data_IF_453064825866
#
_entry.id   IF_453064825866
#
_cell.length_a   1.000
_cell.length_b   1.000
_cell.length_c   1.000
_cell.angle_alpha   90.00
_cell.angle_beta   90.00
_cell.angle_gamma   90.00
#
_symmetry.space_group_name_H-M   'P 1'
#
loop_
_entity.id
_entity.type
_entity.pdbx_description
1 polymer ?
#
# COMPACT_ATOMS: atom_id res chain seq x y z
N UNK A 1 18.94 -4.87 10.83
CA UNK A 1 19.12 -6.46 9.42
C UNK A 1 19.08 -7.33 10.88
N UNK A 2 17.85 -8.11 10.98
CA UNK A 2 17.75 -8.97 11.98
C UNK A 2 17.70 -9.81 10.36
N UNK A 3 18.45 -10.72 10.20
CA UNK A 3 18.67 -12.05 9.43
C UNK A 3 17.84 -13.26 10.26
N UNK A 4 16.47 -13.11 9.78
CA UNK A 4 15.75 -14.51 10.28
C UNK A 4 16.29 -15.76 9.74
N UNK A 5 16.28 -16.72 10.19
CA UNK A 5 17.80 -17.93 9.67
C UNK A 5 16.24 -18.62 8.86
N UNK A 6 16.79 -17.98 7.40
CA UNK A 6 16.35 -18.64 6.06
C UNK A 6 17.35 -19.97 6.26
N UNK A 7 16.71 -21.32 6.39
CA UNK A 7 16.66 -22.47 6.48
C UNK A 7 17.39 -23.22 7.92
N UNK A 8 17.02 -23.32 9.05
CA UNK A 8 17.14 -24.34 9.85
C UNK A 8 17.05 -26.00 8.83
N UNK A 9 18.07 -26.90 8.50
CA UNK A 9 17.75 -27.97 8.16
C UNK A 9 17.30 -28.83 8.84
N UNK A 10 16.32 -29.78 9.11
CA UNK A 10 15.66 -30.47 10.02
C UNK A 10 14.19 -29.91 11.15
N UNK A 11 13.94 -28.71 10.55
CA UNK A 11 12.61 -28.47 11.45
C UNK A 11 11.68 -28.99 11.16
N UNK A 12 10.62 -30.17 11.97
CA UNK A 12 9.53 -31.38 11.64
C UNK A 12 8.53 -30.30 11.04
N UNK A 13 8.36 -30.32 10.24
CA UNK A 13 7.26 -30.00 9.25
C UNK A 13 5.71 -30.62 9.57
N UNK A 14 4.92 -30.15 10.05
CA UNK A 14 3.73 -30.86 10.52
C UNK A 14 3.22 -31.33 9.38
N UNK A 15 2.86 -33.14 9.25
CA UNK A 15 2.21 -33.57 8.05
C UNK A 15 0.82 -33.21 7.86
N UNK A 16 0.78 -31.95 7.42
CA UNK A 16 -0.59 -31.68 6.96
C UNK A 16 -1.50 -32.87 6.40
N UNK A 17 -2.83 -32.81 6.70
CA UNK A 17 -3.84 -33.56 5.57
C UNK A 17 -4.05 -32.77 4.20
N UNK A 18 -4.13 -33.91 3.31
CA UNK A 18 -4.52 -33.42 1.75
C UNK A 18 -5.70 -32.09 1.77
N UNK A 19 -6.76 -32.62 2.92
CA UNK A 19 -7.67 -31.36 2.90
C UNK A 19 -7.26 -29.88 3.20
N UNK A 20 -6.25 -30.22 4.66
CA UNK A 20 -6.04 -28.62 5.26
C UNK A 20 -5.15 -28.05 3.74
N UNK A 21 -4.45 -28.68 3.26
CA UNK A 21 -2.95 -28.02 2.26
C UNK A 21 -4.13 -27.86 1.32
N UNK A 22 -4.83 -28.19 0.58
CA UNK A 22 -5.79 -27.59 -1.02
C UNK A 22 -6.92 -26.34 -0.29
N UNK A 23 -7.55 -26.52 1.15
CA UNK A 23 -7.62 -25.31 1.66
C UNK A 23 -7.20 -23.43 1.36
N UNK A 24 -5.95 -24.48 2.41
CA UNK A 24 -4.81 -22.99 2.42
C UNK A 24 -4.18 -22.69 1.03
N UNK A 25 -4.06 -23.75 0.26
CA UNK A 25 -3.59 -23.24 -1.62
C UNK A 25 -4.96 -22.85 -2.38
N UNK A 26 -6.40 -22.88 -2.07
CA UNK A 26 -7.42 -22.04 -2.61
C UNK A 26 -7.21 -20.81 -2.01
N UNK A 27 -7.29 -20.47 -0.46
CA UNK A 27 -6.90 -19.41 -0.06
C UNK A 27 -5.82 -18.23 -0.19
N UNK A 28 -4.59 -18.95 -0.77
CA UNK A 28 -3.46 -18.31 -1.59
C UNK A 28 -3.88 -18.23 -2.79
N UNK A 29 -4.39 -18.90 -3.22
CA UNK A 29 -4.46 -18.44 -5.01
C UNK A 29 -5.92 -17.16 -4.94
N UNK A 30 -7.02 -17.16 -3.84
CA UNK A 30 -8.06 -16.07 -3.70
C UNK A 30 -7.45 -15.06 -3.46
N UNK A 31 -6.38 -14.62 -2.80
CA UNK A 31 -5.33 -13.47 -2.39
C UNK A 31 -5.05 -13.13 -3.67
N UNK A 32 -3.89 -14.19 -4.07
CA UNK A 32 -3.54 -13.79 -5.46
C UNK A 32 -4.43 -13.40 -6.76
N UNK A 33 -5.86 -13.22 -6.50
CA UNK A 33 -6.30 -13.29 -7.63
C UNK A 33 -7.03 -11.84 -7.50
N UNK A 34 -7.35 -11.49 -6.06
CA UNK A 34 -7.78 -10.38 -5.24
C UNK A 34 -6.64 -9.24 -5.41
N UNK A 35 -5.56 -9.77 -5.03
CA UNK A 35 -4.54 -8.28 -4.71
C UNK A 35 -3.21 -8.70 -5.94
N UNK A 36 -3.60 -9.75 -6.77
CA UNK A 36 -2.62 -9.21 -8.07
C UNK A 36 -1.13 -9.72 -7.82
N UNK A 37 -0.75 -10.17 -6.60
CA UNK A 37 0.22 -10.39 -6.43
C UNK A 37 0.43 -11.96 -5.99
N UNK A 38 1.81 -12.72 -6.68
CA UNK A 38 2.00 -14.18 -6.77
C UNK A 38 2.45 -14.31 -5.53
N UNK A 39 0.73 -15.02 -4.82
CA UNK A 39 1.45 -15.72 -3.51
C UNK A 39 1.15 -17.17 -3.47
N UNK A 40 0.45 -17.55 -4.65
CA UNK A 40 0.30 -18.99 -5.45
C UNK A 40 1.33 -19.29 -6.73
N UNK A 41 1.32 -18.21 -7.35
CA UNK A 41 1.76 -18.62 -8.98
C UNK A 41 3.36 -19.11 -8.22
N UNK A 42 3.66 -18.52 -7.59
CA UNK A 42 5.31 -18.42 -7.12
C UNK A 42 5.44 -19.24 -6.20
N UNK A 43 6.49 -20.46 -6.49
CA UNK A 43 6.02 -21.55 -5.89
C UNK A 43 7.34 -21.12 -4.07
N UNK A 44 8.28 -20.37 -4.45
CA UNK A 44 9.20 -20.10 -3.24
C UNK A 44 7.94 -19.26 -2.14
N UNK A 45 7.15 -18.33 -2.71
CA UNK A 45 5.99 -17.31 -1.86
C UNK A 45 5.45 -18.21 -1.55
N UNK A 46 5.24 -18.64 -2.72
CA UNK A 46 3.59 -20.27 -1.85
C UNK A 46 4.42 -20.96 -0.78
N UNK A 47 5.41 -21.65 -1.01
CA UNK A 47 6.00 -22.68 0.23
C UNK A 47 6.35 -21.66 1.51
N UNK A 48 6.91 -20.90 1.31
CA UNK A 48 7.42 -19.58 2.69
C UNK A 48 5.91 -19.58 3.85
N UNK A 49 4.76 -18.94 2.65
CA UNK A 49 3.68 -18.71 3.37
C UNK A 49 3.00 -19.64 4.19
N UNK A 50 3.02 -20.91 3.83
CA UNK A 50 2.62 -22.15 3.52
C UNK A 50 3.23 -22.45 5.14
N UNK A 51 4.56 -22.72 4.83
CA UNK A 51 5.10 -22.64 6.49
C UNK A 51 5.00 -22.42 7.44
N UNK A 52 4.99 -20.90 7.02
CA UNK A 52 4.57 -20.12 8.37
C UNK A 52 2.94 -20.43 8.98
N UNK A 53 2.36 -20.84 8.36
CA UNK A 53 0.66 -20.68 8.21
C UNK A 53 0.59 -22.29 9.07
N UNK A 54 0.97 -23.46 8.06
CA UNK A 54 1.25 -24.49 8.87
C UNK A 54 2.07 -25.11 10.41
N UNK A 55 2.57 -24.23 10.74
CA UNK A 55 2.72 -24.06 12.38
C UNK A 55 2.43 -23.73 13.35
N UNK A 56 1.63 -22.57 12.83
CA UNK A 56 0.14 -22.74 13.38
C UNK A 56 -1.41 -23.12 13.37
N UNK A 57 -0.99 -24.08 12.33
CA UNK A 57 -2.07 -24.96 12.49
C UNK A 57 -1.46 -26.68 13.56
N UNK A 58 -0.25 -26.68 13.62
CA UNK A 58 0.45 -27.71 14.83
C UNK A 58 -0.25 -27.73 16.43
N UNK A 59 -0.91 -28.91 16.55
CA UNK A 59 -1.30 -28.55 17.97
C UNK A 59 -0.09 -28.35 19.13
N UNK A 60 0.78 -29.30 18.53
CA UNK A 60 2.02 -28.61 19.51
C UNK A 60 2.82 -27.38 19.37
N UNK A 61 2.84 -26.51 18.47
CA UNK A 61 2.81 -25.08 18.47
C UNK A 61 1.90 -23.98 19.34
N UNK A 62 0.52 -24.76 19.56
CA UNK A 62 -0.23 -23.92 20.03
C UNK A 62 -0.40 -23.33 21.41
N UNK A 63 0.58 -24.62 21.96
CA UNK A 63 0.73 -23.63 23.59
C UNK A 63 1.99 -22.91 23.77
N UNK A 64 2.39 -22.10 22.77
CA UNK A 64 4.06 -21.57 22.78
C UNK A 64 3.27 -19.71 22.18
N UNK A 65 2.79 -19.06 23.38
CA UNK A 65 2.76 -17.69 22.98
C UNK A 65 3.75 -16.85 21.83
N UNK A 66 3.42 -16.44 20.77
CA UNK A 66 4.52 -15.97 19.65
C UNK A 66 4.51 -14.72 20.24
N UNK A 67 5.18 -14.32 20.88
CA UNK A 67 5.42 -12.68 21.50
C UNK A 67 5.91 -12.09 20.07
N UNK A 68 5.33 -10.93 19.43
CA UNK A 68 6.12 -10.10 18.38
C UNK A 68 6.63 -8.83 18.90
N UNK A 69 7.16 -8.61 19.36
CA UNK A 69 7.36 -7.07 19.95
C UNK A 69 7.26 -5.92 18.51
N UNK A 70 7.13 -6.18 18.03
CA UNK A 70 7.07 -4.98 16.65
C UNK A 70 5.77 -5.25 15.74
N UNK A 71 4.67 -6.32 16.80
CA UNK A 71 3.43 -6.47 15.86
C UNK A 71 3.19 -4.41 15.40
N UNK A 72 3.21 -3.50 16.33
CA UNK A 72 2.49 -2.57 16.41
C UNK A 72 3.08 -1.85 15.25
N UNK A 73 4.09 -1.98 14.91
CA UNK A 73 5.23 -1.52 13.98
C UNK A 73 4.93 -1.95 12.47
N UNK A 74 4.96 -3.18 12.29
CA UNK A 74 4.39 -3.39 11.61
C UNK A 74 3.02 -3.22 10.81
N UNK A 75 2.55 -3.46 11.74
CA UNK A 75 0.84 -2.50 11.77
C UNK A 75 0.70 -1.37 10.62
N UNK A 76 1.81 -0.32 11.06
CA UNK A 76 1.83 0.91 10.49
C UNK A 76 2.98 0.80 9.78
N UNK A 77 4.14 0.19 9.63
CA UNK A 77 4.92 0.53 8.52
C UNK A 77 4.52 -0.34 7.08
N UNK A 78 4.03 -1.65 7.38
CA UNK A 78 3.45 -1.97 6.15
C UNK A 78 1.76 -2.44 6.17
N UNK A 79 1.41 -1.51 5.91
CA UNK A 79 0.02 -1.65 5.87
C UNK A 79 -1.00 -2.52 4.99
N UNK A 80 -0.14 -2.59 4.07
CA UNK A 80 -1.15 -3.05 2.67
C UNK A 80 -0.42 -4.64 2.94
N UNK A 81 0.86 -5.09 3.21
CA UNK A 81 0.67 -6.13 3.64
C UNK A 81 0.25 -6.70 4.65
N UNK A 82 -0.07 -5.72 5.75
CA UNK A 82 -0.71 -5.94 6.60
C UNK A 82 -2.63 -6.48 6.78
N UNK A 83 -3.43 -5.80 5.56
CA UNK A 83 -4.27 -6.04 5.36
C UNK A 83 -4.69 -7.56 4.49
N UNK A 84 -3.33 -7.75 3.53
CA UNK A 84 -3.11 -8.99 2.70
C UNK A 84 -3.57 -9.99 3.88
N UNK A 85 -2.87 -9.80 4.78
CA UNK A 85 -1.91 -10.77 6.18
C UNK A 85 -3.73 -10.98 6.91
N UNK A 86 -4.31 -10.14 6.74
CA UNK A 86 -5.78 -10.00 7.84
C UNK A 86 -6.88 -10.78 6.75
N UNK A 87 -6.85 -10.85 5.87
CA UNK A 87 -7.51 -11.04 4.35
C UNK A 87 -7.17 -12.98 4.61
N UNK A 88 -6.49 -13.14 4.31
CA UNK A 88 -5.60 -14.63 4.78
C UNK A 88 -6.13 -15.81 5.32
N UNK A 89 -5.93 -15.02 6.71
CA UNK A 89 -6.75 -15.56 8.24
C UNK A 89 -7.77 -15.00 8.09
N UNK A 90 -8.63 -14.25 7.41
CA UNK A 90 -10.12 -14.39 7.14
C UNK A 90 -10.60 -15.83 7.16
N UNK A 91 -10.21 -15.73 5.96
CA UNK A 91 -10.42 -17.04 5.37
C UNK A 91 -10.02 -18.19 6.13
N UNK A 92 -8.85 -18.36 6.73
CA UNK A 92 -8.65 -19.53 7.35
C UNK A 92 -8.99 -19.58 8.52
N UNK A 93 -9.85 -18.58 9.31
CA UNK A 93 -10.25 -18.41 10.48
C UNK A 93 -11.63 -19.40 10.17
N UNK A 94 -12.68 -19.56 9.15
CA UNK A 94 -13.65 -20.07 8.82
C UNK A 94 -13.95 -21.26 8.65
N UNK A 95 -12.37 -21.35 7.94
CA UNK A 95 -12.11 -22.79 7.60
C UNK A 95 -11.93 -23.52 8.77
N UNK A 96 -10.76 -22.98 9.48
CA UNK A 96 -10.42 -24.09 10.54
C UNK A 96 -10.44 -23.70 12.17
N UNK A 97 -11.36 -22.96 12.42
CA UNK A 97 -12.26 -22.35 13.31
C UNK A 97 -11.07 -21.99 14.34
N UNK A 98 -9.88 -21.50 14.25
CA UNK A 98 -8.86 -20.88 15.27
C UNK A 98 -9.29 -19.29 15.28
N UNK A 99 -8.65 -19.06 16.32
CA UNK A 99 -8.71 -17.62 16.60
C UNK A 99 -7.14 -17.10 16.30
N UNK A 100 -6.40 -16.55 15.64
CA UNK A 100 -5.88 -16.12 15.33
C UNK A 100 -5.40 -14.83 16.13
N UNK A 101 -3.76 -14.48 16.91
CA UNK A 101 -3.40 -13.26 17.44
C UNK A 101 -2.88 -12.42 16.57
N UNK A 102 -2.82 -11.19 16.72
CA UNK A 102 -2.84 -10.12 15.86
C UNK A 102 -0.89 -10.07 15.35
N UNK A 103 0.02 -10.83 16.54
CA UNK A 103 1.24 -11.10 16.60
C UNK A 103 1.85 -11.92 15.40
N UNK A 104 0.58 -13.25 15.17
CA UNK A 104 0.93 -13.84 13.64
C UNK A 104 0.33 -13.02 12.37
N UNK A 105 -0.77 -11.77 12.73
CA UNK A 105 -1.13 -11.15 11.62
C UNK A 105 0.14 -10.73 11.56
N UNK A 106 0.90 -9.91 12.23
CA UNK A 106 2.13 -9.13 12.04
C UNK A 106 3.60 -9.95 11.13
N UNK A 107 3.45 -10.93 11.85
CA UNK A 107 4.20 -12.45 11.21
C UNK A 107 4.01 -12.63 9.52
N UNK A 108 2.76 -12.79 9.37
CA UNK A 108 2.33 -13.18 7.98
C UNK A 108 2.57 -12.02 7.52
N UNK A 109 2.21 -10.56 7.42
CA UNK A 109 2.53 -9.56 6.78
C UNK A 109 3.89 -9.05 6.76
N UNK A 110 4.53 -9.48 7.46
CA UNK A 110 6.47 -9.23 7.05
C UNK A 110 6.35 -10.03 5.94
N UNK A 111 6.10 -11.37 5.78
CA UNK A 111 6.41 -12.69 4.74
C UNK A 111 5.64 -12.04 3.53
N UNK A 112 4.77 -11.27 3.46
CA UNK A 112 3.55 -10.67 2.26
C UNK A 112 4.45 -9.42 1.98
N UNK A 113 5.04 -8.47 3.00
CA UNK A 113 5.95 -7.78 2.57
C UNK A 113 7.36 -7.72 1.67
N UNK A 114 7.78 -8.77 1.99
CA UNK A 114 8.90 -9.41 1.56
C UNK A 114 8.51 -9.75 0.12
N UNK A 115 7.23 -10.43 -0.30
CA UNK A 115 6.74 -10.71 -1.63
C UNK A 115 6.69 -9.39 -2.36
N UNK A 116 5.97 -8.31 -1.57
CA UNK A 116 5.80 -7.05 -2.32
C UNK A 116 7.00 -6.35 -2.36
N UNK A 117 8.06 -6.55 -1.93
CA UNK A 117 9.47 -5.79 -1.95
C UNK A 117 9.55 -6.18 -3.41
N UNK A 118 10.21 -7.59 -3.63
CA UNK A 118 10.48 -8.11 -4.79
C UNK A 118 9.78 -7.82 -5.57
N UNK A 119 8.25 -8.24 -5.98
CA UNK A 119 7.94 -7.39 -7.17
C UNK A 119 7.68 -5.90 -7.23
N UNK A 120 8.46 -5.06 -6.21
CA UNK A 120 8.68 -3.47 -6.62
C UNK A 120 9.80 -3.27 -7.01
N UNK A 121 10.77 -4.34 -7.41
CA UNK A 121 11.51 -4.26 -8.20
C UNK A 121 11.75 -4.28 -9.70
N UNK A 122 10.51 -4.49 -10.07
CA UNK A 122 9.66 -4.30 -11.37
C UNK A 122 9.08 -2.24 -11.16
N UNK A 123 10.34 -1.28 -11.08
CA UNK A 123 9.87 0.10 -11.09
C UNK A 123 9.13 0.52 -11.90
N UNK A 124 8.90 1.54 -12.20
CA UNK A 124 7.56 1.89 -13.02
C UNK A 124 8.19 2.05 -14.43
N UNK A 125 7.55 1.52 -15.41
CA UNK A 125 7.95 0.72 -16.53
C UNK A 125 8.27 2.17 -17.14
N UNK A 126 9.36 2.60 -17.81
CA UNK A 126 9.91 3.18 -18.59
C UNK A 126 10.65 3.51 -19.50
N UNK A 127 10.28 4.06 -20.75
CA UNK A 127 10.85 4.33 -22.05
C UNK A 127 11.98 5.63 -21.93
N UNK A 128 13.06 5.80 -22.04
CA UNK A 128 13.92 6.84 -22.35
C UNK A 128 14.00 7.23 -23.98
N UNK A 129 13.49 8.70 -24.25
CA UNK A 129 13.32 8.85 -25.73
C UNK A 129 14.56 9.68 -25.88
N UNK A 130 15.61 9.69 -26.20
CA UNK A 130 16.78 10.17 -26.64
C UNK A 130 17.39 10.78 -27.40
N UNK A 131 17.10 12.41 -28.14
CA UNK A 131 18.00 12.86 -28.80
C UNK A 131 19.30 13.21 -28.46
N UNK A 132 20.44 12.25 -29.62
CA UNK A 132 21.78 12.46 -29.54
C UNK A 132 22.10 10.71 -29.44
N UNK A 133 23.70 10.80 -29.36
CA UNK A 133 24.04 9.60 -29.04
C UNK A 133 23.64 8.34 -28.31
N UNK A 134 24.07 7.45 -28.86
CA UNK A 134 23.55 6.25 -28.02
C UNK A 134 24.02 5.71 -26.15
N UNK A 135 25.63 6.20 -26.56
CA UNK A 135 26.17 6.16 -25.06
C UNK A 135 26.21 7.82 -24.49
N UNK A 136 25.32 8.49 -24.72
CA UNK A 136 25.09 9.39 -24.31
C UNK A 136 23.67 9.24 -23.64
N UNK A 137 22.94 8.94 -24.22
CA UNK A 137 21.08 8.19 -23.64
C UNK A 137 21.26 7.17 -22.24
N UNK A 138 22.23 6.20 -22.84
CA UNK A 138 22.57 5.36 -21.37
C UNK A 138 23.25 5.50 -20.22
N UNK A 139 23.99 6.77 -20.38
CA UNK A 139 24.53 7.77 -19.06
C UNK A 139 23.52 8.36 -18.37
N UNK A 140 22.34 9.21 -19.19
CA UNK A 140 21.12 9.60 -19.11
C UNK A 140 20.78 8.91 -18.20
N UNK A 141 20.54 7.18 -18.59
CA UNK A 141 19.64 6.26 -17.98
C UNK A 141 19.97 6.07 -16.88
N UNK A 142 21.01 6.02 -16.62
CA UNK A 142 22.05 5.61 -15.40
C UNK A 142 21.91 6.55 -14.63
N UNK A 143 22.28 7.53 -14.92
CA UNK A 143 22.12 8.96 -13.53
C UNK A 143 20.09 8.94 -13.21
N UNK A 144 19.22 9.16 -14.23
CA UNK A 144 17.59 9.22 -14.00
C UNK A 144 17.32 7.98 -12.85
N UNK A 145 17.97 6.75 -13.08
CA UNK A 145 17.81 5.72 -12.09
C UNK A 145 18.58 5.70 -11.07
N UNK A 146 19.72 6.77 -10.90
CA UNK A 146 20.31 6.87 -10.10
C UNK A 146 19.54 7.84 -8.97
N UNK A 147 18.77 8.87 -9.54
CA UNK A 147 18.37 9.81 -9.00
C UNK A 147 16.47 9.34 -8.38
N UNK A 148 16.38 8.18 -9.22
CA UNK A 148 14.76 7.63 -8.92
C UNK A 148 15.08 6.44 -9.20
N UNK A 149 15.43 5.24 -8.05
CA UNK A 149 15.35 3.96 -7.85
C UNK A 149 13.91 3.40 -8.32
N UNK A 150 13.17 4.08 -8.13
CA UNK A 150 11.63 3.33 -8.55
C UNK A 150 11.02 3.53 -10.19
N UNK A 151 12.37 4.00 -10.34
CA UNK A 151 11.72 4.47 -12.21
C UNK A 151 12.78 3.04 -12.92
N UNK A 152 12.26 2.16 -13.77
CA UNK A 152 12.82 0.76 -14.37
C UNK A 152 12.81 1.72 -16.07
N UNK A 153 13.83 2.03 -16.09
CA UNK A 153 14.26 2.15 -17.94
C UNK A 153 14.88 1.11 -18.52
N UNK A 154 14.06 0.03 -19.36
CA UNK A 154 14.56 -1.44 -20.20
C UNK A 154 14.84 -0.61 -21.54
N UNK A 155 14.92 0.57 -22.25
CA UNK A 155 15.17 1.23 -23.22
C UNK A 155 15.26 2.32 -23.60
N UNK A 156 16.28 2.42 -24.15
CA UNK A 156 16.44 4.16 -24.72
C UNK A 156 16.80 4.05 -26.29
N UNK A 157 15.78 5.07 -26.75
CA UNK A 157 15.69 5.10 -28.41
C UNK A 157 15.65 6.59 -28.70
N UNK A 158 16.10 6.42 -29.61
CA UNK A 158 15.87 8.15 -30.49
C UNK A 158 14.31 8.76 -30.90
N UNK A 159 13.50 7.44 -31.27
CA UNK A 159 12.03 7.13 -31.11
C UNK A 159 10.94 7.12 -30.12
N UNK A 160 9.76 8.11 -30.41
CA UNK A 160 8.59 7.52 -29.91
C UNK A 160 7.50 6.94 -30.80
N UNK A 161 7.04 5.49 -30.32
CA UNK A 161 5.74 5.52 -31.32
C UNK A 161 4.88 5.31 -30.28
N UNK A 162 3.14 5.44 -31.40
CA UNK A 162 2.36 5.37 -30.65
C UNK A 162 1.95 3.81 -29.79
N UNK A 163 2.25 2.93 -29.79
CA UNK A 163 2.10 1.80 -29.40
C UNK A 163 2.75 1.98 -27.87
N UNK A 164 3.93 3.25 -27.64
CA UNK A 164 4.82 2.96 -26.56
C UNK A 164 4.01 3.74 -25.29
N UNK A 165 3.05 4.34 -25.72
CA UNK A 165 1.76 4.98 -24.40
C UNK A 165 0.68 4.02 -23.77
N UNK A 166 0.95 2.93 -24.84
CA UNK A 166 0.37 1.61 -23.69
C UNK A 166 1.34 1.00 -23.39
N UNK A 167 2.30 0.55 -23.73
CA UNK A 167 3.47 -0.46 -23.33
C UNK A 167 3.94 -0.06 -21.67
N UNK A 168 4.28 1.31 -21.71
CA UNK A 168 4.85 1.93 -20.32
C UNK A 168 4.29 3.17 -19.81
N UNK A 169 4.60 2.56 -18.35
CA UNK A 169 4.26 3.85 -17.58
C UNK A 169 4.23 5.41 -17.71
N UNK A 170 5.47 5.61 -18.11
CA UNK A 170 6.36 6.85 -17.98
C UNK A 170 6.92 7.18 -19.42
N UNK A 171 7.09 7.63 -20.24
CA UNK A 171 7.59 8.10 -21.33
C UNK A 171 8.64 9.56 -20.97
N UNK A 172 10.11 9.35 -20.93
CA UNK A 172 10.71 10.55 -20.60
C UNK A 172 11.06 10.86 -22.52
N UNK A 173 11.07 11.79 -22.78
CA UNK A 173 11.77 12.74 -23.48
C UNK A 173 12.62 13.66 -23.20
N UNK A 174 13.83 13.23 -23.64
CA UNK A 174 15.32 14.19 -23.44
C UNK A 174 16.03 14.67 -24.55
N UNK A 175 15.79 16.57 -24.77
CA UNK A 175 16.86 16.62 -25.04
C UNK A 175 16.17 17.81 -26.79
N UNK A 176 14.93 17.41 -26.71
CA UNK A 176 14.00 17.61 -28.25
C UNK A 176 13.62 19.09 -28.13
N UNK A 177 13.45 19.83 -28.82
CA UNK A 177 12.41 21.30 -28.94
C UNK A 177 11.31 21.25 -29.28
N UNK A 178 11.15 19.68 -30.22
CA UNK A 178 9.48 20.16 -31.12
C UNK A 178 8.73 19.49 -29.64
N UNK A 179 7.54 20.18 -29.18
CA UNK A 179 7.18 20.02 -27.82
C UNK A 179 6.09 18.64 -28.56
N UNK A 180 5.44 17.35 -27.75
CA UNK A 180 4.79 16.90 -28.17
C UNK A 180 3.41 16.96 -27.52
N UNK A 181 2.11 16.34 -28.26
CA UNK A 181 1.03 16.99 -27.74
C UNK A 181 0.09 16.30 -26.05
N UNK A 182 0.20 16.79 -25.23
CA UNK A 182 0.25 17.12 -23.46
C UNK A 182 -0.69 15.76 -23.90
N UNK A 183 0.49 14.82 -23.05
CA UNK A 183 -0.45 13.54 -22.32
C UNK A 183 0.81 13.06 -21.11
N UNK A 184 -0.49 12.83 -20.18
CA UNK A 184 -0.12 12.43 -19.18
C UNK A 184 1.14 11.72 -18.31
N UNK A 185 1.36 10.12 -19.60
CA UNK A 185 2.89 10.16 -19.86
C UNK A 185 4.01 10.19 -20.15
N UNK A 186 3.50 11.34 -20.57
CA UNK A 186 5.07 12.15 -21.18
C UNK A 186 5.53 13.00 -20.42
N UNK A 187 6.92 12.82 -20.01
CA UNK A 187 7.49 13.93 -19.39
C UNK A 187 8.69 14.80 -20.29
N UNK A 188 8.89 15.78 -20.25
CA UNK A 188 10.13 16.51 -21.18
C UNK A 188 11.09 16.92 -20.16
N UNK A 189 12.23 16.06 -20.37
CA UNK A 189 13.32 17.18 -19.78
C UNK A 189 14.64 17.74 -21.23
N UNK A 190 15.17 18.37 -20.20
CA UNK A 190 16.59 18.87 -20.90
C UNK A 190 17.91 17.85 -20.37
N UNK A 191 18.67 18.31 -21.36
CA UNK A 191 19.79 17.34 -21.37
C UNK A 191 20.78 18.43 -20.03
N UNK A 192 20.38 19.06 -19.67
CA UNK A 192 21.26 19.48 -18.47
C UNK A 192 20.19 19.00 -17.06
N UNK A 193 19.20 18.16 -17.32
CA UNK A 193 18.46 17.65 -16.30
C UNK A 193 19.20 18.17 -14.65
N UNK A 194 18.33 19.86 -15.01
CA UNK A 194 18.27 20.64 -14.24
C UNK A 194 16.61 20.56 -13.11
N UNK A 195 17.18 21.41 -11.85
CA UNK A 195 16.40 20.88 -10.30
C UNK A 195 14.34 20.70 -10.86
N UNK A 196 14.31 21.75 -12.50
CA UNK A 196 12.77 22.13 -12.71
C UNK A 196 12.65 20.47 -13.74
N UNK A 197 13.82 19.77 -14.07
CA UNK A 197 13.48 18.65 -14.75
C UNK A 197 13.16 17.46 -13.85
N UNK A 198 14.47 17.35 -13.01
CA UNK A 198 14.45 16.82 -11.46
C UNK A 198 12.60 16.78 -10.89
N UNK A 199 12.45 17.84 -10.71
CA UNK A 199 10.49 17.91 -9.95
C UNK A 199 9.78 17.33 -11.17
N UNK A 200 9.91 17.80 -12.31
CA UNK A 200 9.36 17.24 -13.39
C UNK A 200 8.96 15.39 -12.72
N UNK A 201 9.94 14.96 -12.97
CA UNK A 201 10.04 13.48 -13.17
C UNK A 201 9.56 13.31 -11.24
N UNK A 202 9.84 13.77 -10.78
CA UNK A 202 9.59 13.62 -9.11
C UNK A 202 7.65 13.75 -8.78
N UNK A 203 7.42 15.04 -9.52
CA UNK A 203 5.92 14.97 -9.30
C UNK A 203 5.38 13.79 -10.42
N UNK A 204 5.71 13.15 -11.53
CA UNK A 204 5.49 12.26 -12.13
C UNK A 204 5.30 10.88 -11.28
N UNK A 205 6.16 11.01 -10.60
CA UNK A 205 6.69 9.47 -9.70
C UNK A 205 5.76 9.36 -8.31
N UNK A 206 5.34 10.90 -8.09
CA UNK A 206 4.13 10.74 -7.40
C UNK A 206 2.72 10.90 -7.55
N UNK A 207 2.82 11.20 -8.52
CA UNK A 207 1.38 11.58 -9.00
C UNK A 207 0.78 10.40 -10.00
N UNK A 208 1.55 9.14 -9.75
CA UNK A 208 1.27 7.54 -10.88
C UNK A 208 0.40 7.38 -9.38
N UNK A 209 -0.78 7.22 -9.31
CA UNK A 209 -1.43 6.31 -8.61
C UNK A 209 -2.76 7.20 -7.19
N UNK A 210 -1.94 8.28 -7.22
CA UNK A 210 -3.36 8.57 -5.20
C UNK A 210 -3.19 10.14 -5.63
N UNK A 211 -2.76 11.11 -6.08
CA UNK A 211 -3.14 12.91 -6.04
C UNK A 211 -4.92 12.85 -6.59
N UNK A 212 -5.29 12.12 -7.89
CA UNK A 212 -6.49 12.29 -8.12
C UNK A 212 -7.64 12.09 -7.28
N UNK A 213 -6.89 10.73 -6.13
CA UNK A 213 -7.64 10.57 -5.01
C UNK A 213 -7.97 11.25 -4.38
N UNK A 214 -6.95 11.82 -3.42
CA UNK A 214 -7.06 13.44 -2.65
C UNK A 214 -7.81 14.04 -2.95
N UNK A 215 -7.89 14.30 -4.05
CA UNK A 215 -8.47 15.52 -4.77
C UNK A 215 -10.00 15.38 -4.96
N UNK A 216 -10.56 14.40 -5.04
CA UNK A 216 -11.64 13.69 -5.09
C UNK A 216 -11.96 12.82 -3.63
N UNK A 217 -11.74 13.35 -2.43
CA UNK A 217 -11.45 12.76 -1.54
C UNK A 217 -13.00 13.86 -0.69
N UNK A 218 -13.72 12.86 -0.08
CA UNK A 218 -15.04 13.18 1.10
C UNK A 218 -14.33 13.59 2.17
N UNK A 219 -14.89 15.20 3.15
CA UNK A 219 -13.95 15.31 3.79
C UNK A 219 -15.52 15.63 4.98
N UNK A 220 -15.23 15.37 6.13
CA UNK A 220 -15.97 15.58 7.24
C UNK A 220 -15.54 15.63 8.96
N UNK A 221 -16.20 16.89 9.49
CA UNK A 221 -15.92 17.03 10.83
C UNK A 221 -16.96 15.99 11.85
N UNK A 222 -16.27 16.05 12.43
CA UNK A 222 -17.05 14.41 13.16
C UNK A 222 -17.25 14.80 14.90
N UNK A 223 -18.23 14.69 15.77
CA UNK A 223 -18.23 14.43 17.12
C UNK A 223 -18.97 13.11 17.65
N UNK A 224 -17.84 11.92 17.54
CA UNK A 224 -18.41 10.41 17.93
C UNK A 224 -17.72 9.98 18.93
N UNK A 225 -18.11 9.29 19.62
CA UNK A 225 -17.78 8.44 20.61
C UNK A 225 -17.21 7.07 20.21
N UNK A 226 -17.25 6.78 19.52
CA UNK A 226 -16.84 5.19 19.11
C UNK A 226 -15.86 4.81 17.96
N UNK A 227 -15.21 4.00 17.16
CA UNK A 227 -15.22 3.64 15.84
C UNK A 227 -15.96 3.27 15.57
N UNK A 228 -16.83 2.39 15.60
CA UNK A 228 -18.20 1.82 15.19
C UNK A 228 -18.91 2.99 14.20
N UNK A 229 -19.68 3.94 15.71
CA UNK A 229 -20.36 5.27 14.98
C UNK A 229 -19.66 5.88 14.62
N UNK A 230 -18.17 5.83 14.43
CA UNK A 230 -17.42 7.03 13.45
C UNK A 230 -17.22 6.52 11.84
N UNK A 231 -17.05 5.40 11.97
CA UNK A 231 -17.21 4.28 10.48
C UNK A 231 -18.53 4.57 9.91
N UNK A 232 -19.86 4.22 11.23
CA UNK A 232 -21.15 4.85 10.05
C UNK A 232 -21.63 5.94 9.76
N UNK A 233 -21.03 6.62 10.22
CA UNK A 233 -21.24 8.45 9.77
C UNK A 233 -20.76 8.64 8.81
N UNK A 234 -19.50 8.36 8.57
CA UNK A 234 -18.82 8.63 7.64
C UNK A 234 -19.33 7.99 6.12
N UNK A 235 -19.46 6.32 6.23
CA UNK A 235 -20.07 5.83 5.12
C UNK A 235 -21.64 6.19 4.78
N UNK A 236 -22.91 6.67 5.51
CA UNK A 236 -23.54 7.25 5.57
C UNK A 236 -23.66 8.57 5.07
N UNK A 237 -22.65 9.48 5.54
CA UNK A 237 -22.52 10.93 5.14
C UNK A 237 -22.15 11.02 3.14
N UNK A 238 -20.88 9.92 2.83
CA UNK A 238 -20.65 9.64 1.51
C UNK A 238 -21.54 8.82 0.62
N UNK A 239 -22.63 8.62 1.29
CA UNK A 239 -23.69 7.40 0.34
C UNK A 239 -22.99 5.80 -0.01
N UNK A 240 -22.16 5.53 0.96
CA UNK A 240 -21.83 4.19 1.39
C UNK A 240 -22.33 3.41 2.12
N UNK A 241 -23.31 3.82 2.34
CA UNK A 241 -23.58 2.98 3.64
C UNK A 241 -24.35 1.04 3.98
N UNK A 242 -24.41 0.70 2.33
CA UNK A 242 -24.40 -0.36 2.15
C UNK A 242 -23.03 -1.39 2.15
N UNK A 243 -22.03 -0.69 2.80
CA UNK A 243 -20.82 -1.09 2.56
C UNK A 243 -20.41 -1.71 4.26
N UNK A 244 -21.21 -0.88 5.00
CA UNK A 244 -20.85 -1.22 6.97
C UNK A 244 -20.64 -2.42 7.48
N UNK A 245 -21.47 -3.18 6.93
CA UNK A 245 -20.77 -4.80 7.29
C UNK A 245 -19.76 -5.44 7.03
N UNK A 246 -19.08 -4.70 5.79
CA UNK A 246 -17.79 -5.08 5.54
C UNK A 246 -16.24 -4.67 6.11
N UNK A 247 -16.86 -3.26 6.56
CA UNK A 247 -15.65 -2.00 7.87
C UNK A 247 -16.11 -3.36 8.78
N UNK A 248 -17.39 -3.68 9.53
CA UNK A 248 -17.37 -3.88 10.67
C UNK A 248 -16.19 -5.44 11.03
N UNK A 249 -16.43 -6.55 9.87
CA UNK A 249 -16.22 -7.67 9.72
C UNK A 249 -14.46 -7.26 9.41
N UNK A 250 -13.91 -6.30 9.04
CA UNK A 250 -12.27 -5.85 8.57
C UNK A 250 -11.83 -5.92 10.06
N UNK A 251 -12.43 -4.88 10.84
CA UNK A 251 -12.77 -4.06 12.19
C UNK A 251 -12.46 -5.53 13.63
N UNK A 252 -13.26 -6.19 13.29
CA UNK A 252 -13.05 -7.62 14.20
C UNK A 252 -11.68 -8.14 14.13
N UNK A 253 -11.75 -8.35 13.23
CA UNK A 253 -10.33 -9.16 13.05
C UNK A 253 -8.90 -8.48 13.79
N UNK A 254 -8.76 -7.13 13.58
CA UNK A 254 -7.74 -6.57 13.97
C UNK A 254 -7.73 -4.98 13.61
N UNK A 255 -8.19 -4.31 14.82
CA UNK A 255 -8.59 -2.73 14.59
C UNK A 255 -7.78 -1.90 13.90
N UNK A 256 -7.91 -0.96 12.89
CA UNK A 256 -7.47 -0.35 11.87
C UNK A 256 -6.98 0.99 12.43
N UNK A 257 -6.59 0.99 13.57
CA UNK A 257 -5.34 1.94 14.44
C UNK A 257 -4.29 1.74 14.08
N UNK A 258 -3.95 2.60 13.43
CA UNK A 258 -2.40 2.67 12.82
C UNK A 258 -1.40 4.01 13.93
N UNK A 259 -1.54 4.28 14.49
CA UNK A 259 -0.91 4.97 15.78
C UNK A 259 -0.97 6.47 15.21
N UNK A 260 -0.73 7.44 15.99
CA UNK A 260 -0.46 8.89 16.03
C UNK A 260 -1.68 9.63 15.51
N UNK A 261 -2.94 8.70 16.80
CA UNK A 261 -3.92 9.18 16.74
C UNK A 261 -4.85 9.41 15.10
N UNK A 262 -4.52 8.17 14.39
CA UNK A 262 -5.21 7.68 12.95
C UNK A 262 -5.53 6.46 12.98
N UNK A 263 -7.20 6.69 12.46
CA UNK A 263 -7.15 5.01 12.35
C UNK A 263 -7.48 5.07 10.74
N UNK A 264 -7.30 3.67 9.89
CA UNK A 264 -7.69 3.47 8.07
C UNK A 264 -8.08 1.99 7.92
N UNK A 265 -9.88 2.31 8.03
CA UNK A 265 -10.52 1.86 7.64
C UNK A 265 -10.92 1.37 6.25
N UNK A 266 -10.85 0.30 5.98
CA UNK A 266 -11.11 -0.87 4.79
C UNK A 266 -11.63 -2.08 4.90
N UNK A 267 -12.72 -2.21 3.83
CA UNK A 267 -13.18 -3.63 3.81
C UNK A 267 -11.95 -4.14 3.00
N UNK A 268 -12.55 -5.59 3.40
CA UNK A 268 -11.89 -6.69 2.59
C UNK A 268 -12.18 -7.08 1.17
N UNK A 269 -13.17 -6.15 0.76
CA UNK A 269 -14.15 -6.94 -0.88
C UNK A 269 -13.58 -5.75 -1.86
N UNK A 270 -13.58 -6.46 -2.85
CA UNK A 270 -13.77 -5.77 -4.01
C UNK A 270 -14.67 -5.11 -4.55
N UNK A 271 -14.43 -3.99 -3.76
CA UNK A 271 -15.90 -3.44 -4.14
C UNK A 271 -15.99 -2.81 -5.84
N UNK A 272 -17.31 -3.52 -6.52
CA UNK A 272 -17.35 -3.55 -7.81
C UNK A 272 -17.38 -2.06 -8.74
N UNK A 273 -16.89 -1.21 -7.99
CA UNK A 273 -16.19 0.51 -8.26
C UNK A 273 -14.99 0.38 -8.91
N UNK A 274 -15.21 1.11 -9.82
CA UNK A 274 -14.00 1.19 -11.39
C UNK A 274 -12.58 2.10 -10.58
N UNK A 275 -13.52 3.16 -9.62
CA UNK A 275 -12.58 3.97 -9.13
C UNK A 275 -12.66 4.02 -7.67
N UNK A 276 -11.39 3.90 -6.96
CA UNK A 276 -11.02 4.38 -5.38
C UNK A 276 -11.60 5.71 -5.24
N UNK A 277 -11.89 4.97 -3.68
CA UNK A 277 -12.73 6.49 -2.53
C UNK A 277 -11.70 6.64 -1.40
N UNK A 278 -11.63 7.80 -1.14
CA UNK A 278 -11.12 8.13 0.23
C UNK A 278 -12.21 9.29 0.99
N UNK A 279 -12.47 9.02 2.19
CA UNK A 279 -13.20 9.54 3.04
C UNK A 279 -12.71 9.78 4.53
N UNK A 280 -11.97 11.35 4.58
CA UNK A 280 -11.61 12.09 5.52
C UNK A 280 -12.69 12.28 6.67
N UNK A 281 -12.43 11.73 8.15
CA UNK A 281 -13.15 12.02 8.82
C UNK A 281 -12.06 12.96 10.10
N UNK A 282 -12.20 13.98 10.85
CA UNK A 282 -11.58 15.04 11.79
C UNK A 282 -12.37 14.69 13.69
N UNK A 283 -12.28 14.30 14.18
CA UNK A 283 -13.40 13.43 14.90
C UNK A 283 -12.80 14.64 16.55
N UNK A 284 -14.02 15.54 17.15
CA UNK A 284 -13.70 16.80 17.70
C UNK A 284 -12.58 16.31 18.52
N UNK A 285 -12.97 15.06 19.71
CA UNK A 285 -12.15 14.50 20.42
C UNK A 285 -11.64 13.35 20.18
N UNK A 286 -10.28 12.67 21.47
CA UNK A 286 -9.95 11.56 20.40
C UNK A 286 -11.13 10.47 21.32
N UNK A 287 -10.92 9.30 20.46
CA UNK A 287 -12.07 8.01 20.39
C UNK A 287 -11.32 7.16 20.55
N UNK A 288 -11.50 5.88 21.49
CA UNK A 288 -11.47 4.40 21.57
C UNK A 288 -11.56 3.94 20.44
N UNK A 289 -10.25 3.40 19.91
CA UNK A 289 -9.82 2.31 18.76
C UNK A 289 -8.95 1.27 19.15
N UNK A 290 -9.33 0.22 19.04
CA UNK A 290 -8.75 -0.87 19.45
C UNK A 290 -8.05 -0.47 20.78
N UNK A 291 -6.45 -0.69 20.59
CA UNK A 291 -5.64 -0.15 21.62
C UNK A 291 -5.04 1.27 21.51
N UNK A 292 -5.02 1.89 21.05
CA UNK A 292 -5.36 3.41 20.97
C UNK A 292 -6.08 4.21 20.83
N UNK A 293 -5.74 5.47 20.68
CA UNK A 293 -6.90 6.96 20.49
C UNK A 293 -6.71 7.45 18.80
N UNK A 294 -7.75 7.67 18.51
CA UNK A 294 -7.79 8.21 17.47
C UNK A 294 -8.79 9.88 17.21
N UNK A 295 -8.04 10.54 16.23
CA UNK A 295 -8.72 11.46 15.95
C UNK A 295 -9.00 11.99 14.50
N UNK A 296 -8.04 11.17 13.78
CA UNK A 296 -7.81 11.16 12.16
C UNK A 296 -8.37 9.75 11.77
N UNK A 297 -9.74 9.94 10.86
CA UNK A 297 -10.06 8.84 10.58
C UNK A 297 -9.96 8.44 8.71
N UNK A 298 -9.46 7.73 8.11
CA UNK A 298 -9.04 7.92 6.41
C UNK A 298 -9.52 6.07 6.10
N UNK A 299 -10.95 6.50 5.86
CA UNK A 299 -11.58 5.28 5.11
C UNK A 299 -11.08 5.28 4.18
N UNK A 300 -10.89 4.23 3.41
CA UNK A 300 -10.62 3.91 2.11
C UNK A 300 -11.45 2.59 1.46
N UNK A 301 -12.45 2.91 0.32
CA UNK A 301 -12.36 1.92 -0.44
C UNK A 301 -11.97 1.78 -1.73
N UNK A 302 -10.91 0.49 -1.73
CA UNK A 302 -10.33 0.11 -2.88
C UNK A 302 -10.91 0.17 -4.47
N UNK A 303 -10.32 0.37 -5.37
CA UNK A 303 -10.58 -0.21 -6.83
C UNK A 303 -10.09 -1.52 -6.91
N UNK A 304 -10.44 -1.68 -8.18
CA UNK A 304 -9.54 -3.34 -8.95
C UNK A 304 -8.61 -2.96 -9.44
N UNK A 305 -7.87 -1.54 -9.40
CA UNK A 305 -6.56 -1.34 -9.81
C UNK A 305 -5.54 -1.76 -8.51
N UNK A 306 -4.65 -2.75 -8.49
CA UNK A 306 -3.78 -2.72 -7.43
C UNK A 306 -3.05 -2.05 -6.97
N UNK A 307 -2.68 -1.47 -8.07
CA UNK A 307 -1.30 -0.41 -7.48
C UNK A 307 -1.58 0.72 -7.22
N UNK A 308 -2.71 1.52 -7.49
CA UNK A 308 -3.46 2.62 -6.60
C UNK A 308 -3.89 2.34 -5.93
N UNK A 309 -4.49 1.16 -4.77
CA UNK A 309 -4.43 0.42 -3.48
C UNK A 309 -3.25 0.71 -2.81
N UNK A 310 -1.97 0.00 -3.33
CA UNK A 310 -1.00 -0.30 -2.74
C UNK A 310 -0.40 1.17 -2.62
N UNK A 311 -0.36 2.04 -3.44
CA UNK A 311 0.05 3.30 -3.30
C UNK A 311 -0.74 4.08 -2.34
N UNK A 312 -1.82 4.13 -2.08
CA UNK A 312 -2.74 5.03 -1.27
C UNK A 312 -2.36 4.37 0.23
N UNK A 313 -2.01 3.05 0.23
CA UNK A 313 -1.38 2.92 1.69
C UNK A 313 -0.35 2.93 1.96
N UNK A 314 0.81 3.24 1.24
CA UNK A 314 1.87 3.22 1.24
C UNK A 314 1.64 5.34 1.53
N UNK A 315 0.94 6.17 0.90
CA UNK A 315 1.06 7.35 0.40
C UNK A 315 0.66 7.99 2.40
N UNK A 316 -0.29 7.14 2.43
CA UNK A 316 -1.31 7.04 4.49
C UNK A 316 0.10 6.63 4.95
N UNK A 317 0.76 5.85 4.86
CA UNK A 317 1.77 5.68 5.75
C UNK A 317 3.05 6.52 5.94
N UNK A 318 3.48 7.38 4.84
CA UNK A 318 4.43 8.19 4.70
C UNK A 318 3.73 9.71 5.05
N UNK A 319 2.38 10.24 5.56
CA UNK A 319 1.82 10.88 5.63
C UNK A 319 1.73 10.70 7.07
N UNK A 320 1.56 10.17 7.80
CA UNK A 320 0.99 9.41 9.53
C UNK A 320 2.64 8.90 9.73
N UNK A 321 3.06 8.75 9.44
CA UNK A 321 4.52 8.50 10.46
C UNK A 321 4.96 9.36 10.98
N UNK A 322 4.98 10.77 10.89
CA UNK A 322 4.94 12.01 11.87
C UNK A 322 4.06 12.57 12.17
N UNK A 323 4.47 12.48 13.53
CA UNK A 323 2.71 13.50 14.60
C UNK A 323 2.77 14.76 14.35
N UNK A 324 3.86 15.63 14.14
CA UNK A 324 3.67 17.20 13.77
C UNK A 324 2.72 16.94 12.58
N UNK A 325 3.24 15.96 11.35
CA UNK A 325 2.62 16.29 10.29
C UNK A 325 0.80 15.71 10.35
N UNK A 326 0.46 14.92 11.16
CA UNK A 326 -0.63 14.25 11.59
C UNK A 326 -1.52 15.66 12.33
N UNK A 327 -0.64 16.14 13.13
CA UNK A 327 -1.43 17.44 13.91
C UNK A 327 -2.01 18.48 12.96
N UNK A 328 -0.81 18.98 12.08
CA UNK A 328 -1.31 20.06 10.45
C UNK A 328 -2.52 19.28 10.17
N UNK A 329 -2.72 17.82 9.48
CA UNK A 329 -3.81 17.62 9.38
C UNK A 329 -5.12 17.74 10.29
N UNK A 330 -4.92 17.54 11.48
CA UNK A 330 -6.15 17.39 12.44
C UNK A 330 -6.39 19.37 12.28
N UNK A 331 -5.70 20.15 12.46
CA UNK A 331 -6.17 21.82 12.63
C UNK A 331 -6.54 22.01 11.41
N UNK A 332 -7.28 21.12 9.80
CA UNK A 332 -7.72 21.57 8.83
C UNK A 332 -8.73 21.81 9.26
N UNK A 333 -9.94 22.96 8.58
CA UNK A 333 -11.13 23.06 8.81
C UNK A 333 -12.12 22.83 7.01
N UNK A 334 -10.97 22.47 6.45
CA UNK A 334 -11.81 22.60 4.93
C UNK A 334 -11.01 21.09 4.25
N UNK A 335 -11.77 20.55 3.06
CA UNK A 335 -10.95 19.97 2.37
C UNK A 335 -9.88 20.43 1.61
N UNK A 336 -9.74 21.70 0.98
CA UNK A 336 -8.73 22.29 0.60
C UNK A 336 -7.39 22.59 1.23
N UNK A 337 -7.90 23.12 2.44
CA UNK A 337 -6.85 23.31 3.34
C UNK A 337 -6.37 21.28 3.90
N UNK A 338 -6.75 20.88 3.90
CA UNK A 338 -6.49 19.11 4.01
C UNK A 338 -5.70 19.03 2.81
N UNK A 339 -6.20 18.89 2.10
CA UNK A 339 -5.47 18.28 0.61
C UNK A 339 -4.35 19.30 0.72
N UNK A 340 -3.95 20.79 0.56
CA UNK A 340 -2.86 21.36 0.61
C UNK A 340 -2.14 21.39 1.45
N UNK A 341 -2.31 20.60 2.97
CA UNK A 341 -1.65 20.16 3.73
C UNK A 341 -0.59 18.65 3.27
N UNK A 342 -1.77 17.52 2.79
CA UNK A 342 -0.96 16.84 2.35
C UNK A 342 -0.28 16.60 1.23
N UNK A 343 -0.06 17.18 0.28
CA UNK A 343 0.31 17.67 -1.08
C UNK A 343 1.98 18.54 -0.47
N UNK A 344 2.17 18.99 0.98
CA UNK A 344 3.06 19.71 1.32
C UNK A 344 4.25 18.14 1.87
N UNK A 345 5.07 17.14 0.89
CA UNK A 345 6.01 16.92 1.54
C UNK A 345 6.84 17.32 1.85
N UNK A 346 7.45 17.14 2.74
CA UNK A 346 9.09 17.15 3.73
C UNK A 346 9.07 18.57 4.46
N UNK A 347 8.24 19.35 4.26
CA UNK A 347 9.23 20.68 5.26
C UNK A 347 8.98 20.46 6.64
N UNK A 348 8.42 19.39 7.22
CA UNK A 348 8.51 19.04 8.53
C UNK A 348 9.59 18.55 9.21
N UNK A 349 11.23 18.33 8.12
CA UNK A 349 12.08 17.48 8.98
C UNK A 349 13.02 18.90 9.34
N UNK A 350 12.86 19.70 9.69
CA UNK A 350 13.62 20.84 10.55
C UNK A 350 13.57 21.01 11.50
N UNK A 351 12.09 20.47 12.47
CA UNK A 351 11.60 21.42 13.45
C UNK A 351 12.25 20.61 14.11
N UNK A 352 13.16 19.87 14.78
CA UNK A 352 13.52 19.41 15.92
C UNK A 352 15.03 20.24 16.54
#
# INVERSE_FOLDING_TARGET
LIALPLNMPGAFVPEMNQLQRNRLEASLKRAEEYYGIPLYSNERYRAQIMNHIMRLLDPLEESIPIFNPYSKQTKREYLFAYSIACFLYDDLESDFRLQIPESEIAYLAIHIQLVLTEETKNGIQTKLVFQGKKAEGELFRYKIQTYFPRIDIKTVTPTMIQADLQKYQLIIRCGFQEPVAANSKIVEISKGMNTRDIAKIQNFVETVGTASLIQQLDYHHMNESSSESAIEYLLKKSGYFNLLPYFQKRESMSPTDIGHLVAMPHPFLKVSETTAKVIIGINRTEIPWGHQKVRLIVIYIPASDLKTNKNFFNDVYEHTSNLAEVHALLETKTKEEFIKVWNRKGDYSNAL
#
